data_IF_775003526135
#
_entry.id   IF_775003526135
#
_cell.length_a   1.000
_cell.length_b   1.000
_cell.length_c   1.000
_cell.angle_alpha   90.00
_cell.angle_beta   90.00
_cell.angle_gamma   90.00
#
_symmetry.space_group_name_H-M   'P 1'
#
loop_
_entity.id
_entity.type
_entity.pdbx_description
1 polymer ?
#
# COMPACT_ATOMS: atom_id res chain seq x y z
N UNK A 1 -9.63 -24.15 -2.73
CA UNK A 1 -9.07 -23.18 -1.73
C UNK A 1 -10.59 -22.55 -0.69
N UNK A 2 -10.06 -21.77 0.36
CA UNK A 2 -11.52 -20.98 1.06
C UNK A 2 -12.50 -21.12 0.74
N UNK A 3 -14.17 -21.16 0.70
CA UNK A 3 -14.89 -20.76 -0.53
C UNK A 3 -15.23 -18.86 -0.37
N UNK A 4 -14.47 -18.31 0.47
CA UNK A 4 -13.89 -17.10 0.58
C UNK A 4 -13.31 -16.49 0.00
N UNK A 5 -11.98 -16.90 -0.76
CA UNK A 5 -10.83 -16.99 -1.52
C UNK A 5 -11.31 -16.58 -2.24
N UNK A 6 -12.31 -17.80 -3.29
CA UNK A 6 -12.81 -18.60 -4.56
C UNK A 6 -14.08 -16.79 -4.96
N UNK A 7 -14.43 -16.44 -3.90
CA UNK A 7 -15.40 -15.27 -4.12
C UNK A 7 -14.90 -13.76 -4.09
N UNK A 8 -13.51 -14.06 -3.94
CA UNK A 8 -12.78 -12.85 -3.78
C UNK A 8 -12.08 -12.73 -5.51
N UNK A 9 -11.41 -13.29 -5.70
CA UNK A 9 -10.45 -13.87 -6.76
C UNK A 9 -11.80 -13.45 -7.87
N UNK A 10 -13.27 -13.99 -7.97
CA UNK A 10 -14.23 -13.68 -8.63
C UNK A 10 -14.60 -12.14 -8.99
N UNK A 11 -14.87 -11.86 -7.70
CA UNK A 11 -15.19 -10.30 -7.82
C UNK A 11 -13.85 -9.40 -8.66
N UNK A 12 -12.36 -9.93 -8.04
CA UNK A 12 -11.36 -9.22 -9.04
C UNK A 12 -11.32 -9.32 -10.25
N UNK A 13 -11.68 -10.84 -10.81
CA UNK A 13 -11.92 -10.97 -12.13
C UNK A 13 -12.73 -10.39 -13.22
N UNK A 14 -13.71 -9.85 -12.52
CA UNK A 14 -14.87 -9.39 -13.31
C UNK A 14 -15.32 -8.01 -13.73
N UNK A 15 -13.73 -7.25 -13.18
CA UNK A 15 -13.47 -5.37 -13.16
C UNK A 15 -12.99 -5.35 -14.52
N UNK A 16 -13.69 -4.45 -15.44
CA UNK A 16 -13.03 -3.76 -16.90
C UNK A 16 -11.98 -2.46 -16.53
N UNK A 17 -11.70 -2.25 -15.35
CA UNK A 17 -10.98 -0.90 -15.44
C UNK A 17 -9.72 -1.26 -13.86
N UNK A 18 -8.49 -0.98 -13.84
CA UNK A 18 -7.89 -1.10 -12.73
C UNK A 18 -8.81 -0.15 -11.58
N UNK A 19 -9.62 1.34 -12.17
CA UNK A 19 -9.76 1.51 -11.15
C UNK A 19 -10.88 0.90 -10.43
N UNK A 20 -11.75 0.27 -10.77
CA UNK A 20 -13.46 -0.44 -10.41
C UNK A 20 -12.09 -1.76 -9.54
N UNK A 21 -11.32 -2.21 -10.02
CA UNK A 21 -10.35 -3.15 -9.33
C UNK A 21 -9.83 -2.97 -8.00
N UNK A 22 -9.18 -1.71 -8.13
CA UNK A 22 -8.66 -1.04 -6.47
C UNK A 22 -9.95 -0.75 -5.69
N UNK A 23 -10.91 -0.08 -6.21
CA UNK A 23 -12.14 -0.11 -5.17
C UNK A 23 -12.82 -0.92 -4.81
N UNK A 24 -12.90 -2.41 -5.49
CA UNK A 24 -13.07 -3.66 -4.96
C UNK A 24 -12.36 -3.42 -3.69
N UNK A 25 -10.76 -3.68 -3.79
CA UNK A 25 -9.41 -3.71 -2.56
C UNK A 25 -9.65 -2.80 -1.72
N UNK A 26 -10.19 -1.79 -1.93
CA UNK A 26 -10.54 -0.76 -0.92
C UNK A 26 -11.74 -1.44 0.41
N UNK A 27 -12.93 -1.64 -0.62
CA UNK A 27 -13.81 -2.22 0.18
C UNK A 27 -13.65 -3.54 0.79
N UNK A 28 -12.97 -4.43 0.15
CA UNK A 28 -12.77 -5.97 1.46
C UNK A 28 -11.49 -5.12 2.25
N UNK A 29 -10.52 -4.45 1.85
CA UNK A 29 -9.89 -3.90 3.59
C UNK A 29 -10.78 -3.35 4.62
N UNK A 30 -11.67 -2.77 3.81
CA UNK A 30 -12.71 -1.39 4.82
C UNK A 30 -13.71 -2.79 5.85
N UNK A 31 -13.73 -3.77 4.74
CA UNK A 31 -14.50 -5.19 5.57
C UNK A 31 -13.55 -5.63 6.40
N UNK A 32 -12.34 -5.73 6.46
CA UNK A 32 -11.26 -5.94 8.17
C UNK A 32 -10.95 -5.28 8.33
N UNK A 33 -11.70 -3.98 8.61
CA UNK A 33 -11.93 -2.77 9.64
C UNK A 33 -10.46 -1.69 9.04
N UNK A 34 -9.98 -1.97 8.24
CA UNK A 34 -9.46 -0.76 7.82
C UNK A 34 -9.47 0.25 7.22
N UNK A 35 -9.04 1.29 7.36
CA UNK A 35 -9.81 2.67 6.49
C UNK A 35 -9.21 2.88 5.30
N UNK A 36 -7.81 2.80 5.07
CA UNK A 36 -6.64 2.99 4.01
C UNK A 36 -6.24 1.85 3.27
N UNK A 37 -6.18 1.79 2.91
CA UNK A 37 -5.40 0.67 1.86
C UNK A 37 -4.33 1.25 0.47
N UNK A 38 -3.74 0.57 0.42
CA UNK A 38 -2.48 0.64 -0.58
C UNK A 38 -1.86 0.05 -1.34
N UNK A 39 -1.66 0.29 -2.82
CA UNK A 39 -1.33 -1.09 -3.48
C UNK A 39 -0.07 -0.51 -4.53
N UNK A 40 1.07 -0.72 -4.45
CA UNK A 40 2.34 -0.77 -4.79
C UNK A 40 2.78 -1.26 -5.40
N UNK A 41 3.12 -1.72 -6.69
CA UNK A 41 3.88 -2.14 -8.30
C UNK A 41 5.01 -1.63 -8.23
N UNK A 42 6.22 -2.56 -8.58
CA UNK A 42 7.47 -1.89 -9.04
C UNK A 42 7.77 -3.09 -10.25
N UNK A 43 7.59 -2.83 -12.00
CA UNK A 43 7.67 -3.52 -13.01
C UNK A 43 9.16 -3.15 -12.40
N UNK A 44 9.96 -4.39 -13.14
CA UNK A 44 11.29 -5.36 -13.09
C UNK A 44 11.71 -4.23 -14.56
N UNK A 45 11.45 -3.81 -15.16
CA UNK A 45 11.58 -3.02 -16.68
C UNK A 45 11.04 -1.30 -16.84
N UNK A 46 11.45 -0.53 -17.52
CA UNK A 46 12.36 -0.14 -17.78
C UNK A 46 14.03 -0.34 -16.37
N UNK A 47 15.20 -1.02 -16.93
CA UNK A 47 16.28 -1.63 -15.63
C UNK A 47 16.68 -0.47 -14.84
N UNK A 48 16.74 1.15 -16.14
CA UNK A 48 17.32 2.16 -15.48
C UNK A 48 16.64 3.29 -15.04
N UNK A 49 15.52 2.80 -15.33
CA UNK A 49 14.28 4.14 -14.48
C UNK A 49 12.74 2.76 -14.21
N UNK A 50 13.25 1.63 -13.61
CA UNK A 50 11.78 1.07 -12.91
C UNK A 50 10.16 1.47 -12.20
N UNK A 51 9.63 1.40 -13.37
CA UNK A 51 7.85 2.01 -13.46
C UNK A 51 7.14 1.56 -11.90
N UNK A 52 7.34 2.67 -11.22
CA UNK A 52 6.31 2.76 -9.80
C UNK A 52 4.99 2.94 -10.04
N UNK A 53 4.04 2.02 -10.36
CA UNK A 53 2.63 2.47 -9.96
C UNK A 53 2.42 2.29 -8.65
N UNK A 54 1.87 3.30 -7.93
CA UNK A 54 0.98 3.32 -6.84
C UNK A 54 -0.72 3.93 -6.93
N UNK A 55 -1.18 3.43 -6.10
CA UNK A 55 -2.71 3.06 -5.61
C UNK A 55 -3.41 2.97 -4.55
N UNK A 56 -4.51 4.22 -3.79
CA UNK A 56 -4.15 4.56 -2.29
C UNK A 56 -5.06 5.71 -2.36
N UNK A 57 -6.09 4.74 -1.08
CA UNK A 57 -7.34 5.50 -0.69
C UNK A 57 -7.07 6.52 0.32
N UNK A 58 -5.49 6.77 0.71
CA UNK A 58 -4.85 7.60 1.71
C UNK A 58 -5.76 9.41 1.29
N UNK A 59 -5.75 10.30 2.85
CA UNK A 59 -5.96 11.53 2.36
C UNK A 59 -5.07 12.27 1.18
N UNK A 60 -5.26 13.43 0.80
CA UNK A 60 -4.76 13.78 -0.56
C UNK A 60 -3.79 14.62 -0.60
N UNK A 61 -3.53 15.12 0.95
CA UNK A 61 -2.84 15.69 2.00
C UNK A 61 -1.93 15.36 2.32
N UNK A 62 -1.68 13.82 2.81
CA UNK A 62 -0.47 12.72 2.94
C UNK A 62 -0.24 12.14 1.72
N UNK A 63 -0.89 11.78 0.74
CA UNK A 63 -0.13 11.55 -1.25
C UNK A 63 0.82 12.85 -1.19
N UNK A 64 0.21 13.84 -1.30
CA UNK A 64 1.04 15.25 -1.77
C UNK A 64 2.49 15.60 -0.83
N UNK A 65 2.60 15.20 0.54
CA UNK A 65 3.62 15.00 1.98
C UNK A 65 4.60 14.20 0.86
N UNK A 66 4.16 12.51 0.93
CA UNK A 66 4.74 11.49 0.53
C UNK A 66 5.53 11.47 -0.37
N UNK A 67 5.14 12.24 -1.70
CA UNK A 67 5.74 12.57 -2.72
C UNK A 67 6.50 13.46 -2.63
N UNK A 68 6.43 14.62 -2.51
CA UNK A 68 7.23 16.24 -1.97
C UNK A 68 8.31 15.30 -1.21
N UNK A 69 8.38 14.86 -0.06
CA UNK A 69 9.73 14.72 0.81
C UNK A 69 9.83 12.71 0.22
N UNK A 70 10.02 12.86 -0.92
CA UNK A 70 10.34 11.37 -1.25
C UNK A 70 10.23 10.28 -0.59
N UNK A 71 9.13 10.16 0.46
CA UNK A 71 9.36 8.97 1.44
C UNK A 71 9.21 7.58 0.57
N UNK A 72 9.28 7.00 -0.26
CA UNK A 72 9.20 5.95 -0.98
C UNK A 72 10.41 5.50 -1.05
N UNK A 73 11.53 6.11 -0.96
CA UNK A 73 13.14 5.79 -1.18
C UNK A 73 13.48 5.20 0.52
N UNK A 74 12.77 5.82 1.57
CA UNK A 74 12.82 5.22 3.31
C UNK A 74 11.90 4.31 3.48
N UNK A 75 10.93 4.32 2.85
CA UNK A 75 9.68 3.92 3.53
C UNK A 75 9.96 2.09 3.84
N UNK A 76 10.27 1.83 5.35
CA UNK A 76 10.29 0.17 5.23
C UNK A 76 9.37 -0.74 4.44
N UNK A 77 7.87 -0.35 4.73
CA UNK A 77 7.25 -1.30 3.85
C UNK A 77 7.34 -1.48 2.73
N UNK A 78 8.18 -0.28 1.55
CA UNK A 78 8.40 -0.13 0.39
C UNK A 78 9.66 -1.34 0.38
N UNK A 79 11.18 -0.81 1.71
CA UNK A 79 11.88 -1.62 1.38
C UNK A 79 12.06 -3.11 1.80
N UNK A 80 10.69 -3.59 2.51
CA UNK A 80 10.62 -5.05 2.76
C UNK A 80 9.93 -5.82 1.76
N UNK A 81 8.70 -5.47 0.98
CA UNK A 81 8.07 -5.54 -0.19
C UNK A 81 8.99 -5.88 -1.40
N UNK A 82 10.50 -4.93 -1.68
CA UNK A 82 11.35 -5.15 -2.38
C UNK A 82 12.23 -6.54 -2.36
N UNK A 83 12.26 -6.74 -1.05
CA UNK A 83 13.11 -8.28 -0.71
C UNK A 83 12.55 -8.90 -0.30
N UNK A 84 11.11 -9.16 0.17
CA UNK A 84 10.53 -10.31 0.73
C UNK A 84 9.64 -10.30 0.59
N UNK A 85 8.89 -11.41 -0.11
CA UNK A 85 7.34 -11.97 -0.32
C UNK A 85 6.69 -11.84 0.84
N UNK A 86 6.68 -12.15 2.00
CA UNK A 86 5.81 -12.59 3.43
C UNK A 86 5.70 -11.14 3.79
N UNK A 87 4.27 -11.37 4.41
CA UNK A 87 3.61 -10.42 5.08
C UNK A 87 4.40 -9.61 6.65
N UNK A 88 4.40 -8.57 6.46
CA UNK A 88 4.85 -7.40 7.56
C UNK A 88 3.85 -6.71 8.21
N UNK A 89 3.93 -6.76 9.99
CA UNK A 89 3.39 -5.66 10.74
C UNK A 89 3.52 -4.10 10.96
N UNK A 90 3.41 -3.45 10.92
CA UNK A 90 3.96 -2.22 11.22
C UNK A 90 4.26 -2.33 12.94
N UNK A 91 5.41 -2.01 13.07
CA UNK A 91 5.46 -1.61 14.64
C UNK A 91 6.56 -0.48 14.90
N UNK A 92 6.23 -0.17 15.95
CA UNK A 92 7.72 0.92 15.92
C UNK A 92 9.07 0.68 15.81
N UNK A 93 9.14 0.04 15.89
CA UNK A 93 10.91 -0.93 15.32
C UNK A 93 11.25 -1.16 14.41
N UNK A 94 9.72 -1.19 12.79
CA UNK A 94 9.79 -1.38 12.01
C UNK A 94 10.52 0.25 10.89
N UNK A 95 9.90 1.17 11.78
CA UNK A 95 9.83 2.47 11.93
C UNK A 95 10.81 3.52 12.47
N UNK A 96 12.05 2.29 13.25
CA UNK A 96 12.89 2.98 14.20
C UNK A 96 14.15 4.05 13.63
N UNK A 97 13.93 3.33 12.35
CA UNK A 97 15.30 4.68 11.65
C UNK A 97 14.15 5.48 10.81
N UNK A 98 13.20 5.42 10.55
CA UNK A 98 12.63 6.84 9.78
C UNK A 98 11.23 6.88 10.79
N UNK A 99 11.65 7.80 11.52
CA UNK A 99 11.01 8.21 12.86
C UNK A 99 9.57 9.70 12.27
N UNK A 100 10.54 10.29 12.01
CA UNK A 100 9.62 11.51 11.03
C UNK A 100 8.47 10.95 10.24
N UNK A 101 9.27 10.03 9.66
CA UNK A 101 8.64 9.60 8.12
C UNK A 101 6.45 8.79 9.00
N UNK A 102 7.34 8.08 9.89
CA UNK A 102 6.23 7.10 11.02
C UNK A 102 5.41 8.26 11.80
N UNK A 103 5.85 9.07 12.30
CA UNK A 103 5.28 10.60 13.28
C UNK A 103 3.82 11.41 11.84
N UNK A 104 4.61 11.39 10.83
CA UNK A 104 3.97 12.05 9.80
C UNK A 104 2.52 10.90 9.34
N UNK A 105 3.00 9.85 9.05
CA UNK A 105 2.00 9.26 8.86
C UNK A 105 1.18 8.79 9.70
N UNK A 106 1.62 8.96 11.07
CA UNK A 106 0.11 8.64 12.10
C UNK A 106 -0.58 9.80 12.20
N UNK A 107 -0.01 10.91 12.00
CA UNK A 107 -0.71 12.56 11.84
C UNK A 107 -2.01 12.13 10.94
N UNK A 108 -1.35 11.31 9.95
CA UNK A 108 -2.73 11.19 8.63
C UNK A 108 -3.51 9.83 9.24
N UNK A 109 -3.82 9.47 10.00
CA UNK A 109 -4.25 8.42 10.73
C UNK A 109 -3.43 6.60 10.26
N UNK A 110 -2.73 7.24 9.58
CA UNK A 110 -1.82 5.84 9.21
C UNK A 110 -1.18 5.67 10.44
N UNK A 111 -2.26 4.23 11.63
CA UNK A 111 -1.51 4.15 12.46
C UNK A 111 -0.87 2.87 12.66
N UNK A 112 -1.66 1.60 11.99
CA UNK A 112 -1.96 0.65 11.70
C UNK A 112 -1.43 -0.21 10.47
N UNK A 113 -1.19 -1.54 9.96
CA UNK A 113 -0.87 -1.76 8.88
C UNK A 113 -0.18 -3.47 8.73
#
# INVERSE_FOLDING_TARGET
MKAWQEIQLQALQTKDSEHQLFQTIVSLAADLGFDYCAYGLRLALPLSNPKIVKKSNYPSAWQAQYQAKNYCAIDPTVKHALHSPLPILWTDGLFASTTEFWEEARSFGLRYG
#
